data_IF_213232612459
#
_entry.id   IF_213232612459
#
_cell.length_a   1.000
_cell.length_b   1.000
_cell.length_c   1.000
_cell.angle_alpha   90.00
_cell.angle_beta   90.00
_cell.angle_gamma   90.00
#
_symmetry.space_group_name_H-M   'P 1'
#
loop_
_entity.id
_entity.type
_entity.pdbx_description
1 polymer ?
#
# COMPACT_ATOMS: atom_id res chain seq x y z
N UNK A 1 -2.46 -26.63 9.75
CA UNK A 1 -2.05 -25.94 9.00
C UNK A 1 -0.37 -25.98 8.43
N UNK A 2 -0.18 -25.88 7.33
CA UNK A 2 1.13 -25.38 6.83
C UNK A 2 1.42 -24.15 7.08
N UNK A 3 2.19 -23.79 8.17
CA UNK A 3 3.06 -22.38 8.15
C UNK A 3 4.12 -22.45 7.41
N UNK A 4 4.41 -20.94 6.86
CA UNK A 4 5.32 -20.65 5.96
C UNK A 4 6.11 -18.88 6.62
N UNK A 5 7.00 -18.89 6.66
CA UNK A 5 7.54 -17.69 7.13
C UNK A 5 8.29 -17.62 5.84
N UNK A 6 7.80 -15.98 5.39
CA UNK A 6 7.45 -15.57 3.78
C UNK A 6 8.83 -14.51 3.95
N UNK A 7 9.61 -14.25 5.28
CA UNK A 7 10.67 -13.36 5.17
C UNK A 7 11.78 -14.26 5.12
N UNK A 8 11.94 -15.62 5.49
CA UNK A 8 13.01 -16.18 5.89
C UNK A 8 13.01 -17.24 4.04
N UNK A 9 12.15 -17.05 3.19
CA UNK A 9 12.02 -17.72 1.97
C UNK A 9 11.14 -18.66 1.90
N UNK A 10 10.28 -18.93 2.44
CA UNK A 10 9.38 -19.55 2.53
C UNK A 10 9.61 -20.88 3.56
N UNK A 11 10.38 -20.58 4.46
CA UNK A 11 11.10 -21.88 5.17
C UNK A 11 9.31 -22.76 6.26
N UNK A 12 9.46 -23.82 6.36
CA UNK A 12 8.43 -24.61 7.28
C UNK A 12 8.66 -24.65 8.01
N UNK A 13 7.27 -24.26 9.31
CA UNK A 13 7.34 -23.70 10.47
C UNK A 13 6.03 -24.65 10.72
N UNK A 14 6.79 -25.40 11.92
CA UNK A 14 5.00 -26.15 13.26
C UNK A 14 4.64 -24.78 13.58
N UNK A 15 3.22 -24.88 13.77
CA UNK A 15 2.36 -23.90 14.92
C UNK A 15 3.19 -23.41 16.07
N UNK A 16 4.13 -24.35 16.93
CA UNK A 16 4.16 -23.82 18.36
C UNK A 16 5.59 -23.41 17.85
N UNK A 17 6.28 -23.19 16.52
CA UNK A 17 7.70 -22.34 16.09
C UNK A 17 7.20 -21.20 15.84
N UNK A 18 6.31 -20.90 14.92
CA UNK A 18 5.46 -19.77 14.53
C UNK A 18 4.94 -19.35 15.75
N UNK A 19 4.25 -19.52 16.67
CA UNK A 19 3.84 -19.29 17.97
C UNK A 19 4.94 -18.31 18.85
N UNK A 20 6.06 -19.33 18.83
CA UNK A 20 7.25 -18.53 20.14
C UNK A 20 7.88 -17.15 18.94
N UNK A 21 7.68 -17.46 18.03
CA UNK A 21 8.36 -16.64 16.98
C UNK A 21 7.47 -15.04 16.92
N UNK A 22 6.26 -15.58 16.80
CA UNK A 22 5.48 -14.27 16.83
C UNK A 22 5.43 -13.37 18.50
N UNK A 23 5.33 -14.38 19.53
CA UNK A 23 5.66 -13.79 21.02
C UNK A 23 7.00 -12.97 21.27
N UNK A 24 8.01 -13.46 20.84
CA UNK A 24 9.61 -13.10 20.62
C UNK A 24 9.35 -11.62 19.79
N UNK A 25 8.78 -11.37 19.18
CA UNK A 25 8.52 -10.32 18.39
C UNK A 25 7.42 -9.07 18.77
N UNK A 26 6.27 -10.02 19.64
CA UNK A 26 4.98 -8.90 19.87
C UNK A 26 4.91 -9.01 21.51
N UNK A 27 5.52 -9.70 21.73
CA UNK A 27 5.62 -10.07 23.42
C UNK A 27 4.66 -10.43 23.73
N UNK A 28 3.32 -10.35 22.70
CA UNK A 28 1.94 -11.57 23.48
C UNK A 28 1.95 -12.32 22.43
N UNK A 29 1.15 -13.47 23.15
CA UNK A 29 1.06 -15.23 22.25
C UNK A 29 -0.10 -15.14 21.59
N UNK A 30 0.30 -14.98 19.44
CA UNK A 30 -0.38 -15.25 18.60
C UNK A 30 -2.00 -16.06 19.14
N UNK A 31 -3.09 -15.28 18.82
CA UNK A 31 -4.39 -16.05 18.51
C UNK A 31 -4.42 -17.15 17.85
N UNK A 32 -5.31 -18.18 18.04
CA UNK A 32 -5.43 -19.37 17.13
C UNK A 32 -6.30 -18.92 15.60
N UNK A 33 -6.81 -17.79 15.58
CA UNK A 33 -7.50 -17.14 14.33
C UNK A 33 -6.29 -16.63 13.23
N UNK A 34 -4.89 -16.01 13.57
CA UNK A 34 -4.14 -15.51 12.91
C UNK A 34 -3.29 -16.78 12.49
N UNK A 35 -3.60 -17.99 12.57
CA UNK A 35 -3.36 -19.40 11.67
C UNK A 35 -4.13 -19.89 10.74
N UNK A 36 -5.51 -19.03 10.50
CA UNK A 36 -6.16 -19.12 9.42
C UNK A 36 -5.44 -19.27 7.81
N UNK A 37 -5.45 -19.58 7.20
CA UNK A 37 -4.63 -19.71 5.79
C UNK A 37 -5.59 -18.36 4.89
N UNK A 38 -4.30 -17.67 4.54
CA UNK A 38 -4.94 -16.21 3.93
C UNK A 38 -5.56 -16.75 2.20
N UNK A 39 -6.56 -16.22 1.86
CA UNK A 39 -6.84 -16.19 0.69
C UNK A 39 -5.76 -15.66 -0.50
N UNK A 40 -6.07 -16.50 -1.75
CA UNK A 40 -5.21 -16.07 -2.53
C UNK A 40 -5.13 -14.33 -2.79
N UNK A 41 -6.29 -13.71 -2.49
CA UNK A 41 -6.61 -12.22 -3.04
C UNK A 41 -5.45 -11.49 -1.57
N UNK A 42 -5.59 -12.19 -1.00
CA UNK A 42 -4.86 -11.69 0.34
C UNK A 42 -3.54 -11.50 0.11
N UNK A 43 -3.39 -12.96 -0.10
CA UNK A 43 -1.75 -12.71 -0.16
C UNK A 43 -1.06 -12.47 -1.46
N UNK A 44 -1.97 -12.05 -2.87
CA UNK A 44 -1.64 -11.14 -4.11
C UNK A 44 -1.33 -9.81 -3.40
N UNK A 45 -2.35 -9.21 -2.50
CA UNK A 45 -2.36 -7.71 -2.33
C UNK A 45 -1.13 -7.48 -1.14
N UNK A 46 -0.56 -8.89 -0.23
CA UNK A 46 0.71 -8.61 0.77
C UNK A 46 1.82 -8.19 -0.27
N UNK A 47 1.52 -9.11 -1.66
CA UNK A 47 2.99 -9.29 -2.31
C UNK A 47 3.57 -7.94 -2.94
N UNK A 48 2.07 -7.16 -3.64
CA UNK A 48 2.11 -6.40 -4.35
C UNK A 48 2.21 -5.27 -3.03
N UNK A 49 2.06 -4.83 -1.96
CA UNK A 49 2.47 -4.05 -0.95
C UNK A 49 4.25 -4.17 -0.52
N UNK A 50 4.17 -5.09 -0.65
CA UNK A 50 6.04 -6.01 -0.94
C UNK A 50 6.34 -5.18 -1.97
N UNK A 51 6.13 -5.62 -3.04
CA UNK A 51 6.80 -4.92 -4.40
C UNK A 51 7.09 -3.33 -4.14
N UNK A 52 5.90 -2.77 -4.11
CA UNK A 52 6.01 -1.29 -3.79
C UNK A 52 7.15 -0.82 -2.79
N UNK A 53 7.10 -1.18 -1.47
CA UNK A 53 8.30 -1.00 -0.50
C UNK A 53 9.49 -1.21 -1.39
N UNK A 54 9.69 -2.44 -1.82
CA UNK A 54 10.95 -2.84 -2.32
C UNK A 54 11.34 -1.85 -3.78
N UNK A 55 10.70 -1.28 -4.34
CA UNK A 55 10.25 -0.44 -5.70
C UNK A 55 11.38 0.62 -5.35
N UNK A 56 10.44 1.58 -4.35
CA UNK A 56 10.53 2.80 -3.52
C UNK A 56 11.57 2.72 -2.60
N UNK A 57 11.93 2.18 -1.88
CA UNK A 57 12.80 1.98 -0.74
C UNK A 57 14.19 1.31 -1.17
N UNK A 58 14.01 0.29 -1.78
CA UNK A 58 15.42 -0.38 -1.92
C UNK A 58 15.97 -0.11 -3.17
N UNK A 59 15.43 -0.07 -4.14
CA UNK A 59 15.22 0.27 -5.60
C UNK A 59 15.53 1.17 -6.73
N UNK A 60 14.41 2.47 -5.69
CA UNK A 60 14.03 3.71 -5.86
C UNK A 60 13.69 4.06 -7.58
N UNK A 61 13.03 2.84 -7.98
CA UNK A 61 11.99 2.90 -9.35
C UNK A 61 11.17 2.98 -8.85
N UNK A 62 10.63 4.24 -9.03
CA UNK A 62 8.94 4.89 -8.22
C UNK A 62 8.03 4.73 -9.59
N UNK A 63 8.50 4.88 -10.80
CA UNK A 63 7.66 4.46 -11.77
C UNK A 63 7.20 2.72 -12.07
N UNK A 64 8.27 1.82 -11.62
CA UNK A 64 7.68 0.31 -11.13
C UNK A 64 6.69 0.31 -9.78
N UNK A 65 6.73 1.04 -8.90
CA UNK A 65 6.22 1.06 -7.71
C UNK A 65 4.48 2.23 -8.35
N UNK A 66 4.48 2.75 -9.42
CA UNK A 66 3.32 2.92 -10.15
C UNK A 66 2.50 2.10 -10.14
N UNK A 67 3.12 1.25 -11.14
CA UNK A 67 2.09 0.10 -11.41
C UNK A 67 1.69 -1.21 -11.03
N UNK A 68 2.43 -1.42 -9.23
CA UNK A 68 2.23 -2.13 -8.81
C UNK A 68 0.98 -1.35 -7.78
N UNK A 69 1.03 -0.17 -7.85
CA UNK A 69 -0.42 0.55 -6.83
C UNK A 69 -1.30 0.59 -7.86
N UNK A 70 -1.71 0.85 -9.13
CA UNK A 70 -2.08 0.53 -10.24
C UNK A 70 -3.03 -0.52 -9.67
N UNK A 71 -2.55 -1.96 -9.96
CA UNK A 71 -3.07 -3.11 -9.53
C UNK A 71 -3.86 -3.56 -8.29
N UNK A 72 -2.90 -2.88 -7.28
CA UNK A 72 -3.38 -2.76 -6.05
C UNK A 72 -4.63 -2.35 -6.01
N UNK A 73 -5.34 -0.79 -6.66
CA UNK A 73 -6.31 -0.22 -6.40
C UNK A 73 -7.06 -0.69 -7.17
N UNK A 74 -7.20 -1.70 -8.26
CA UNK A 74 -7.67 -2.45 -9.35
C UNK A 74 -8.22 -3.56 -8.50
N UNK A 75 -7.93 -4.06 -7.86
CA UNK A 75 -7.94 -4.83 -6.58
C UNK A 75 -8.71 -4.71 -5.08
N UNK A 76 -7.94 -3.57 -4.72
CA UNK A 76 -8.99 -2.97 -3.57
C UNK A 76 -9.05 -1.75 -3.98
N UNK A 77 -9.99 -0.83 -4.38
CA UNK A 77 -10.54 0.30 -4.98
C UNK A 77 -10.50 1.59 -3.98
N UNK A 78 -10.62 1.14 -2.66
CA UNK A 78 -11.29 1.65 -1.35
C UNK A 78 -9.87 2.08 -0.64
N UNK A 79 -8.51 1.26 -1.09
CA UNK A 79 -6.98 1.33 -0.13
C UNK A 79 -6.67 2.89 -0.09
N UNK A 80 -7.12 3.26 0.93
CA UNK A 80 -6.72 5.10 1.10
C UNK A 80 -5.07 4.93 1.11
N UNK A 81 -4.49 4.19 1.69
CA UNK A 81 -2.74 4.58 1.50
C UNK A 81 -2.49 4.49 0.37
N UNK A 82 -2.76 3.74 -0.32
CA UNK A 82 -1.92 3.49 -1.62
C UNK A 82 -2.36 4.13 -2.33
N UNK A 83 -3.58 4.65 -2.86
CA UNK A 83 -4.60 6.12 -3.33
C UNK A 83 -3.46 6.94 -3.17
N UNK A 84 -3.04 7.17 -1.69
CA UNK A 84 -2.16 8.78 -1.20
C UNK A 84 -0.94 8.14 -1.73
N UNK A 85 -0.41 6.81 -1.81
CA UNK A 85 0.98 6.35 -2.32
C UNK A 85 1.34 7.25 -3.74
N UNK A 86 0.09 6.75 -4.64
CA UNK A 86 -0.10 6.55 -6.12
C UNK A 86 -0.18 8.20 -6.17
N UNK A 87 -1.14 9.04 -5.43
CA UNK A 87 -0.72 10.78 -5.88
C UNK A 87 0.85 11.56 -5.35
N UNK A 88 1.53 10.57 -4.49
CA UNK A 88 2.49 11.30 -4.52
C UNK A 88 3.90 10.89 -5.42
N UNK A 89 3.27 9.57 -5.89
CA UNK A 89 4.50 9.25 -7.42
C UNK A 89 3.92 9.69 -8.33
N UNK A 90 2.56 10.35 -8.53
CA UNK A 90 2.07 11.03 -9.95
C UNK A 90 2.62 12.03 -9.83
N UNK A 91 2.64 13.06 -8.96
CA UNK A 91 3.07 14.27 -8.26
C UNK A 91 4.15 14.47 -8.79
N UNK A 92 5.23 13.53 -8.39
CA UNK A 92 6.93 13.63 -8.92
C UNK A 92 6.64 13.15 -10.23
N UNK A 93 5.81 12.50 -10.85
CA UNK A 93 6.02 12.37 -12.40
C UNK A 93 5.48 13.41 -13.15
N UNK A 94 5.11 14.95 -12.63
CA UNK A 94 4.33 16.10 -13.11
C UNK A 94 3.36 15.36 -13.73
N UNK A 95 2.49 14.58 -13.16
CA UNK A 95 1.16 14.00 -13.69
C UNK A 95 0.03 14.70 -12.65
N UNK A 96 0.06 16.42 -12.58
CA UNK A 96 -0.70 16.75 -11.73
C UNK A 96 -2.21 16.07 -12.17
N UNK A 97 -2.62 15.87 -13.10
CA UNK A 97 -4.24 15.47 -13.37
C UNK A 97 -4.22 14.76 -12.33
N UNK A 98 -3.72 13.32 -12.81
CA UNK A 98 -3.59 12.65 -12.04
C UNK A 98 -4.03 12.22 -10.46
N UNK A 99 -2.80 13.15 -10.41
CA UNK A 99 -2.90 13.72 -9.22
C UNK A 99 -3.83 14.34 -8.14
N UNK A 100 -4.50 14.97 -8.65
CA UNK A 100 -6.09 15.65 -8.17
C UNK A 100 -7.12 14.47 -7.65
N UNK A 101 -6.81 13.73 -9.07
CA UNK A 101 -8.13 12.83 -9.35
C UNK A 101 -7.78 11.61 -7.59
N UNK A 102 -6.64 11.48 -7.30
CA UNK A 102 -6.36 10.56 -6.85
C UNK A 102 -7.21 11.42 -4.72
N UNK A 103 -6.19 12.82 -5.38
CA UNK A 103 -6.24 13.71 -4.12
C UNK A 103 -7.89 14.13 -3.59
N UNK A 104 -9.02 14.27 -4.82
CA UNK A 104 -10.23 14.43 -4.51
C UNK A 104 -10.60 13.34 -3.99
N UNK A 105 -10.61 12.10 -4.30
CA UNK A 105 -11.43 11.06 -4.12
C UNK A 105 -10.77 10.88 -2.52
N UNK A 106 -9.63 10.90 -1.71
CA UNK A 106 -9.28 11.22 -0.66
C UNK A 106 -10.07 12.36 0.13
N UNK A 107 -10.22 13.23 -0.42
CA UNK A 107 -10.99 14.47 0.14
C UNK A 107 -12.61 14.30 -0.14
N UNK A 108 -13.16 13.51 -0.80
CA UNK A 108 -14.07 12.70 -1.14
C UNK A 108 -15.03 12.11 0.24
N UNK A 109 -13.93 10.64 -0.13
CA UNK A 109 -14.34 9.55 0.62
C UNK A 109 -13.92 9.46 2.54
N UNK A 110 -13.42 10.64 2.80
CA UNK A 110 -12.61 10.79 4.07
C UNK A 110 -12.58 9.80 5.30
N UNK A 111 -11.28 9.00 4.38
CA UNK A 111 -11.12 7.38 5.04
C UNK A 111 -9.94 7.94 6.11
N UNK A 112 -10.14 7.03 7.26
CA UNK A 112 -9.47 7.72 8.60
C UNK A 112 -7.92 7.51 8.72
N UNK A 113 -7.05 8.11 9.69
CA UNK A 113 -5.70 8.30 9.84
C UNK A 113 -4.95 8.71 8.74
N UNK A 114 -5.76 10.22 7.90
CA UNK A 114 -5.14 11.16 7.35
C UNK A 114 -5.02 12.43 7.86
N UNK A 115 -4.32 13.62 7.65
CA UNK A 115 -4.72 14.45 7.71
C UNK A 115 -5.21 15.59 6.93
N UNK A 116 -6.55 15.88 6.77
CA UNK A 116 -6.93 16.53 6.35
C UNK A 116 -6.88 17.91 5.61
N UNK A 117 -6.45 18.90 6.74
CA UNK A 117 -5.86 20.20 6.54
C UNK A 117 -4.38 19.94 5.49
N UNK A 118 -3.49 19.22 5.57
CA UNK A 118 -2.61 18.40 4.84
C UNK A 118 -2.90 18.16 3.54
N UNK A 119 -3.75 17.70 3.50
CA UNK A 119 -4.23 16.98 1.93
C UNK A 119 -4.83 18.10 1.34
N UNK A 120 -5.84 18.87 1.59
CA UNK A 120 -6.42 20.03 1.34
C UNK A 120 -5.67 20.99 0.97
N UNK A 121 -4.19 21.33 1.85
CA UNK A 121 -3.16 22.10 0.82
C UNK A 121 -2.47 21.77 0.15
N UNK A 122 -2.10 20.21 0.52
CA UNK A 122 -1.43 19.75 -1.07
C UNK A 122 -2.24 19.75 -2.29
N UNK A 123 -3.36 19.32 -2.24
CA UNK A 123 -4.28 20.06 -3.62
C UNK A 123 -4.59 21.10 -3.67
N UNK A 124 -4.69 22.46 -2.90
CA UNK A 124 -4.01 23.58 -3.55
C UNK A 124 -3.32 24.02 -4.41
N UNK A 125 -1.97 23.64 -3.59
CA UNK A 125 -0.61 23.80 -4.01
C UNK A 125 -0.64 23.10 -5.79
N UNK A 126 -1.38 22.53 -6.21
CA UNK A 126 -1.29 21.56 -7.40
C UNK A 126 -1.43 23.28 -8.67
N UNK A 127 -0.56 23.36 -9.28
CA UNK A 127 -0.63 24.06 -10.81
C UNK A 127 -1.69 24.53 -11.69
N UNK A 128 -2.16 25.28 -11.80
CA UNK A 128 -3.15 24.81 -12.50
C UNK A 128 -3.04 24.15 -13.67
N UNK A 129 -4.59 23.30 -14.52
CA UNK A 129 -4.21 22.39 -15.31
C UNK A 129 -4.25 23.39 -16.03
N UNK A 130 -3.04 23.27 -17.36
CA UNK A 130 -2.57 24.30 -18.26
C UNK A 130 -3.44 23.40 -19.47
N UNK A 131 -4.90 24.19 -19.36
CA UNK A 131 -5.85 24.13 -20.25
C UNK A 131 -5.37 24.14 -21.68
N UNK A 132 -4.30 23.08 -22.08
CA UNK A 132 -4.39 22.77 -23.60
C UNK A 132 -5.71 23.27 -24.34
N UNK A 133 -5.27 24.43 -24.95
CA UNK A 133 -6.10 24.99 -25.76
C UNK A 133 -5.31 24.74 -27.49
N UNK A 134 -5.24 23.71 -27.89
CA UNK A 134 -5.62 23.26 -29.40
C UNK A 134 -4.07 22.11 -29.10
#
# INVERSE_FOLDING_TARGET
ALVFDVFEGGKSLTRDEAGREARELTGVAPDDEVFTAADARTIAVRMLRNLVDIEINRRQTPEKAGNYLELLLAIQPDAAYERFQRAILRYQADDFERTREDLDWLLENRPPGLDYSRLEQFRESLPESSGGKK
#
